data_IF_473229611505
#
_entry.id   IF_473229611505
#
_cell.length_a   1.000
_cell.length_b   1.000
_cell.length_c   1.000
_cell.angle_alpha   90.00
_cell.angle_beta   90.00
_cell.angle_gamma   90.00
#
_symmetry.space_group_name_H-M   'P 1'
#
loop_
_entity.id
_entity.type
_entity.pdbx_description
1 polymer ?
#
# COMPACT_ATOMS: atom_id res chain seq x y z
N UNK A 1 -9.75 19.73 9.07
CA UNK A 1 -9.41 18.82 8.43
C UNK A 1 -9.40 18.22 7.16
N UNK A 2 -8.25 17.77 6.25
CA UNK A 2 -8.92 17.42 4.87
C UNK A 2 -9.16 16.32 4.93
N UNK A 3 -10.55 16.11 4.05
CA UNK A 3 -10.94 14.59 4.01
C UNK A 3 -9.65 13.64 3.49
N UNK A 4 -10.05 12.58 3.94
CA UNK A 4 -8.54 11.40 3.55
C UNK A 4 -8.38 11.05 2.20
N UNK A 5 -9.87 11.15 1.56
CA UNK A 5 -9.17 10.74 -0.11
C UNK A 5 -8.76 12.00 -0.86
N UNK A 6 -8.75 13.32 -0.39
CA UNK A 6 -7.73 14.43 -1.27
C UNK A 6 -5.91 14.05 -0.68
N UNK A 7 -5.77 13.52 0.27
CA UNK A 7 -4.66 13.48 0.56
C UNK A 7 -3.44 13.01 -0.42
N UNK A 8 -2.36 13.37 -0.92
CA UNK A 8 -1.31 12.57 -1.88
C UNK A 8 -1.56 11.05 -1.33
N UNK A 9 -0.78 10.68 -0.09
CA UNK A 9 -0.98 9.40 -0.05
C UNK A 9 -2.08 8.52 -0.53
N UNK A 10 -3.13 8.66 -0.82
CA UNK A 10 -4.28 8.31 -0.48
C UNK A 10 -4.62 8.12 -2.09
N UNK A 11 -3.96 9.19 -3.06
CA UNK A 11 -4.28 9.22 -4.39
C UNK A 11 -3.06 8.07 -4.73
N UNK A 12 -2.00 7.95 -4.73
CA UNK A 12 -1.20 7.12 -4.91
C UNK A 12 -1.17 5.75 -4.49
N UNK A 13 -1.87 5.45 -3.02
CA UNK A 13 -2.79 3.75 -2.96
C UNK A 13 -3.77 3.66 -4.01
N UNK A 14 -4.57 4.68 -4.04
CA UNK A 14 -5.33 4.63 -4.97
C UNK A 14 -4.86 3.87 -6.50
N UNK A 15 -3.91 4.15 -6.95
CA UNK A 15 -2.77 4.03 -7.99
C UNK A 15 -2.23 2.76 -7.69
N UNK A 16 -2.18 2.45 -6.56
CA UNK A 16 -1.08 0.94 -6.51
C UNK A 16 -2.50 0.31 -6.79
N UNK A 17 -3.51 -0.02 -5.89
CA UNK A 17 -4.64 -0.77 -5.91
C UNK A 17 -5.53 -0.76 -7.31
N UNK A 18 -5.21 -0.25 -8.17
CA UNK A 18 -5.58 -0.07 -9.57
C UNK A 18 -4.33 -0.95 -10.39
N UNK A 19 -3.03 -0.57 -10.03
CA UNK A 19 -2.08 -1.26 -10.81
C UNK A 19 -2.35 -2.73 -9.88
N UNK A 20 -2.29 -3.04 -8.79
CA UNK A 20 -2.41 -4.60 -8.76
C UNK A 20 -3.82 -5.41 -8.81
N UNK A 21 -5.00 -4.93 -8.98
CA UNK A 21 -6.32 -5.36 -9.94
C UNK A 21 -5.91 -5.71 -11.12
N UNK A 22 -5.07 -5.09 -11.67
CA UNK A 22 -4.52 -5.33 -12.87
C UNK A 22 -3.61 -6.29 -13.54
N UNK A 23 -3.16 -6.35 -11.75
CA UNK A 23 -2.04 -7.60 -12.48
C UNK A 23 -2.41 -8.78 -12.03
N UNK A 24 -3.93 -8.68 -11.09
CA UNK A 24 -4.42 -10.00 -10.18
C UNK A 24 -5.20 -10.36 -11.44
N UNK A 25 -5.40 -9.86 -12.24
CA UNK A 25 -6.45 -10.30 -13.59
C UNK A 25 -5.73 -11.26 -14.56
N UNK A 26 -4.29 -11.29 -14.76
CA UNK A 26 -3.73 -11.79 -15.58
C UNK A 26 -3.17 -12.89 -14.96
N UNK A 27 -3.14 -13.39 -13.94
CA UNK A 27 -2.69 -14.29 -13.14
C UNK A 27 -3.55 -15.76 -13.05
N UNK A 28 -2.64 -16.95 -13.31
CA UNK A 28 -3.52 -18.09 -13.25
C UNK A 28 -4.37 -18.09 -12.32
N UNK A 29 -5.58 -18.78 -12.82
CA UNK A 29 -7.03 -18.96 -11.54
C UNK A 29 -6.17 -19.60 -10.40
N UNK A 30 -5.68 -20.64 -10.02
CA UNK A 30 -5.07 -21.77 -9.40
C UNK A 30 -4.56 -21.05 -8.20
N UNK A 31 -3.62 -19.61 -8.74
CA UNK A 31 -2.67 -18.90 -7.81
C UNK A 31 -3.45 -17.39 -7.83
N UNK A 32 -4.82 -17.32 -8.49
CA UNK A 32 -5.51 -15.78 -8.27
C UNK A 32 -6.44 -16.58 -7.14
N UNK A 33 -6.28 -16.79 -6.60
CA UNK A 33 -7.53 -17.20 -5.20
C UNK A 33 -6.76 -17.32 -4.31
N UNK A 34 -5.47 -17.52 -4.17
CA UNK A 34 -4.22 -17.41 -3.32
C UNK A 34 -3.64 -16.02 -2.70
N UNK A 35 -2.72 -15.77 -3.98
CA UNK A 35 -1.85 -14.81 -4.10
C UNK A 35 -2.28 -13.82 -4.66
N UNK A 36 -3.32 -13.66 -5.71
CA UNK A 36 -3.89 -12.08 -6.38
C UNK A 36 -4.87 -11.96 -4.78
N UNK A 37 -5.48 -12.97 -4.39
CA UNK A 37 -6.71 -12.17 -3.66
C UNK A 37 -5.51 -11.87 -2.08
N UNK A 38 -4.93 -12.16 -1.55
CA UNK A 38 -4.06 -11.64 -0.52
C UNK A 38 -3.27 -9.82 -1.06
N UNK A 39 -2.75 -10.03 -2.49
CA UNK A 39 -2.79 -9.25 -2.96
C UNK A 39 -3.55 -7.57 -2.94
N UNK A 40 -4.62 -8.12 -3.26
CA UNK A 40 -5.67 -6.70 -3.46
C UNK A 40 -6.32 -6.54 -2.04
N UNK A 41 -6.33 -7.49 -1.15
CA UNK A 41 -7.07 -7.36 0.04
C UNK A 41 -5.63 -6.53 0.92
N UNK A 42 -4.37 -6.65 0.62
CA UNK A 42 -3.39 -5.91 1.56
C UNK A 42 -3.14 -4.29 0.84
N UNK A 43 -3.80 -4.46 -0.50
CA UNK A 43 -3.31 -3.18 -1.03
C UNK A 43 -4.75 -2.11 -0.66
N UNK A 44 -5.99 -2.86 -0.71
CA UNK A 44 -6.77 -2.06 0.01
C UNK A 44 -6.95 -2.19 1.56
N UNK A 45 -6.03 -2.73 1.74
CA UNK A 45 -6.02 -2.57 3.25
C UNK A 45 -5.02 -0.75 3.76
N UNK A 46 -3.97 -0.96 2.85
CA UNK A 46 -3.28 0.26 3.03
C UNK A 46 -4.11 1.52 2.69
N UNK A 47 -5.26 1.68 1.84
CA UNK A 47 -6.18 2.52 2.05
C UNK A 47 -7.15 2.97 2.78
N UNK A 48 -7.67 1.90 3.46
CA UNK A 48 -8.20 1.70 4.88
C UNK A 48 -7.32 2.26 6.23
N UNK A 49 -6.34 1.75 6.18
CA UNK A 49 -5.41 2.98 7.44
C UNK A 49 -5.06 4.42 6.96
N UNK A 50 -5.20 4.56 5.79
CA UNK A 50 -4.63 5.89 5.71
C UNK A 50 -6.03 6.60 6.14
N UNK A 51 -7.23 6.23 5.91
CA UNK A 51 -8.62 6.66 6.29
C UNK A 51 -8.64 6.32 8.02
N UNK A 52 -8.02 6.07 8.45
CA UNK A 52 -8.11 5.56 10.18
C UNK A 52 -7.15 6.96 10.32
N UNK A 53 -5.78 6.38 9.74
CA UNK A 53 -4.30 7.65 10.59
C UNK A 53 -5.11 8.55 10.29
N UNK A 54 -5.79 9.38 9.58
CA UNK A 54 -6.03 10.63 9.25
C UNK A 54 -7.55 10.88 10.03
N UNK A 55 -8.65 9.84 10.78
CA UNK A 55 -9.36 10.74 11.80
C UNK A 55 -8.83 10.20 13.21
N UNK A 56 -7.70 9.32 13.42
CA UNK A 56 -7.11 8.93 14.76
C UNK A 56 -6.26 10.54 15.51
N UNK A 57 -6.81 10.69 16.80
CA UNK A 57 -5.82 11.21 16.90
C UNK A 57 -4.51 10.48 17.33
N UNK A 58 -4.27 9.63 17.99
CA UNK A 58 -2.74 8.73 17.85
C UNK A 58 -3.06 7.86 16.37
N UNK A 59 -1.84 8.87 15.81
CA UNK A 59 -1.75 7.61 14.52
C UNK A 59 -0.66 6.92 14.07
N UNK A 60 -0.18 6.95 15.31
CA UNK A 60 1.36 5.96 15.16
C UNK A 60 1.23 4.09 14.58
N UNK A 61 -0.22 4.46 15.74
CA UNK A 61 -0.08 2.60 15.13
C UNK A 61 -0.60 2.02 14.05
N UNK A 62 -1.94 2.94 13.54
CA UNK A 62 -2.35 3.10 12.27
C UNK A 62 -1.16 3.05 10.95
N UNK A 63 -0.68 4.14 11.04
CA UNK A 63 0.36 4.32 10.02
C UNK A 63 1.93 3.24 9.95
N UNK A 64 2.33 2.63 11.59
CA UNK A 64 2.82 0.92 11.41
C UNK A 64 2.59 -0.04 10.58
N UNK A 65 1.02 -0.24 11.02
CA UNK A 65 0.29 -1.39 10.31
C UNK A 65 0.12 -1.09 8.86
N UNK A 66 0.31 0.32 8.22
CA UNK A 66 0.37 0.35 6.73
C UNK A 66 1.65 0.11 6.65
N UNK A 67 2.43 0.46 6.87
CA UNK A 67 4.18 0.23 6.51
C UNK A 67 4.40 -1.24 6.64
N UNK A 68 3.78 -2.02 7.69
CA UNK A 68 3.72 -3.41 7.74
C UNK A 68 2.75 -4.05 5.99
N UNK A 69 1.74 -3.06 5.40
CA UNK A 69 0.72 -4.10 4.68
C UNK A 69 1.64 -3.47 3.50
N UNK A 70 3.12 -2.49 3.24
CA UNK A 70 3.44 -1.80 2.25
C UNK A 70 4.52 -3.17 2.36
N UNK A 71 4.89 -3.84 3.15
CA UNK A 71 5.56 -5.27 3.48
C UNK A 71 5.26 -6.00 2.56
N UNK A 72 4.22 -6.61 3.11
CA UNK A 72 3.19 -7.59 2.16
C UNK A 72 3.01 -7.29 0.69
N UNK A 73 2.90 -6.33 0.87
CA UNK A 73 2.72 -6.18 -0.97
C UNK A 73 3.82 -6.31 -2.13
N UNK A 74 4.85 -5.48 -1.17
CA UNK A 74 5.87 -6.26 -1.89
C UNK A 74 6.47 -7.17 -1.79
N UNK A 75 6.58 -7.99 -0.74
CA UNK A 75 6.78 -9.41 -1.18
C UNK A 75 6.11 -10.10 -1.89
N UNK A 76 4.65 -10.16 -2.25
CA UNK A 76 3.93 -10.57 -2.73
C UNK A 76 3.86 -10.36 -4.19
N UNK A 77 4.40 -8.80 -4.57
CA UNK A 77 4.86 -8.56 -5.73
C UNK A 77 6.68 -9.32 -6.52
N UNK A 78 7.43 -9.15 -5.39
CA UNK A 78 8.19 -10.37 -5.56
C UNK A 78 8.26 -11.57 -6.18
N UNK A 79 7.53 -12.19 -5.03
CA UNK A 79 7.05 -13.48 -5.19
C UNK A 79 6.43 -13.72 -6.59
N UNK A 80 5.40 -13.28 -7.28
CA UNK A 80 5.12 -13.14 -8.67
C UNK A 80 6.06 -12.38 -9.80
N UNK A 81 7.55 -11.57 -9.61
CA UNK A 81 8.25 -11.38 -10.33
C UNK A 81 9.18 -12.52 -10.32
N UNK A 82 9.45 -13.27 -9.57
CA UNK A 82 9.93 -14.24 -9.36
C UNK A 82 9.49 -15.52 -9.80
N UNK A 83 8.35 -15.72 -10.18
CA UNK A 83 7.90 -16.66 -10.68
C UNK A 83 7.41 -16.31 -12.40
N UNK A 84 7.82 -15.45 -12.69
CA UNK A 84 7.35 -14.62 -14.34
C UNK A 84 5.91 -14.26 -14.43
N UNK A 85 5.09 -14.17 -13.48
CA UNK A 85 3.93 -14.22 -13.18
C UNK A 85 3.22 -12.22 -13.49
N UNK A 86 4.09 -11.51 -13.76
CA UNK A 86 4.28 -10.27 -13.85
C UNK A 86 5.57 -9.60 -14.03
N UNK A 87 5.57 -9.19 -15.51
CA UNK A 87 6.88 -8.97 -15.93
C UNK A 87 7.63 -7.86 -15.00
N UNK A 88 9.02 -7.52 -15.53
CA UNK A 88 9.84 -6.46 -14.61
C UNK A 88 9.36 -5.17 -14.62
N UNK A 89 9.09 -5.05 -15.55
CA UNK A 89 8.32 -3.49 -15.86
C UNK A 89 7.14 -3.19 -15.01
N UNK A 90 6.04 -4.34 -14.82
CA UNK A 90 4.83 -3.72 -14.50
C UNK A 90 5.68 -3.77 -12.78
N UNK A 91 6.51 -5.26 -12.31
CA UNK A 91 7.01 -5.10 -10.56
C UNK A 91 7.89 -3.71 -10.56
N UNK A 92 8.35 -2.88 -11.21
CA UNK A 92 8.86 -1.46 -11.28
C UNK A 92 8.17 -1.35 -10.98
N UNK A 93 7.30 -0.53 -11.87
CA UNK A 93 5.47 0.08 -11.77
C UNK A 93 5.41 0.40 -10.47
N UNK A 94 4.88 -0.84 -9.68
CA UNK A 94 4.84 -1.15 -8.71
C UNK A 94 5.47 -0.90 -7.31
N UNK A 95 6.54 -1.05 -7.23
CA UNK A 95 7.43 -0.42 -6.81
C UNK A 95 7.33 0.68 -6.34
N UNK A 96 7.69 1.35 -7.42
CA UNK A 96 7.74 2.95 -7.23
C UNK A 96 6.83 3.92 -6.65
N UNK A 97 5.22 2.88 -6.32
CA UNK A 97 4.22 3.64 -5.75
C UNK A 97 4.18 3.16 -4.27
N UNK A 98 4.52 1.43 -4.17
CA UNK A 98 4.88 1.47 -2.64
C UNK A 98 6.24 2.22 -2.25
N UNK A 99 6.95 2.62 -2.77
CA UNK A 99 8.12 3.29 -1.93
C UNK A 99 7.27 4.74 -1.60
N UNK A 100 6.78 4.78 -2.80
CA UNK A 100 6.71 6.68 -2.55
C UNK A 100 5.31 6.40 -1.61
N UNK A 101 4.59 5.51 -1.17
CA UNK A 101 3.30 5.28 -0.36
C UNK A 101 3.91 5.19 1.00
N UNK A 102 5.06 4.02 1.00
CA UNK A 102 6.21 4.34 2.52
C UNK A 102 6.79 5.63 2.37
N UNK A 103 7.76 6.53 2.06
CA UNK A 103 8.08 7.86 1.82
C UNK A 103 6.91 8.68 2.76
N UNK A 104 5.81 8.57 2.32
CA UNK A 104 4.76 9.63 2.32
C UNK A 104 4.60 9.37 3.64
N UNK A 105 4.05 7.72 4.27
CA UNK A 105 3.91 7.56 5.62
C UNK A 105 4.66 7.38 6.59
N UNK A 106 6.36 7.64 6.79
CA UNK A 106 6.61 7.72 7.03
C UNK A 106 7.16 9.35 7.23
N UNK A 107 6.90 10.18 6.47
CA UNK A 107 7.16 11.38 6.65
C UNK A 107 5.59 11.92 7.84
N UNK A 108 4.75 11.49 7.19
CA UNK A 108 3.48 11.54 8.08
C UNK A 108 4.11 11.44 9.85
N UNK A 109 4.17 10.17 9.70
CA UNK A 109 4.57 9.73 10.56
C UNK A 109 6.15 10.44 12.24
N UNK A 110 6.67 10.90 11.26
CA UNK A 110 7.98 11.78 11.62
C UNK A 110 7.03 13.09 12.41
N UNK A 111 6.31 13.44 11.02
CA UNK A 111 5.55 14.79 11.62
C UNK A 111 4.74 14.84 13.16
N UNK A 112 4.24 13.99 13.15
CA UNK A 112 3.27 13.29 14.49
C UNK A 112 4.26 13.24 15.46
N UNK A 113 5.06 12.12 15.27
CA UNK A 113 6.51 12.06 16.53
C UNK A 113 6.49 13.29 17.20
N UNK A 114 7.11 14.38 16.10
CA UNK A 114 7.67 15.49 16.41
C UNK A 114 7.10 16.30 17.37
N UNK A 115 5.67 15.94 17.01
CA UNK A 115 4.63 17.35 17.67
C UNK A 115 4.78 17.20 18.65
N UNK A 116 4.64 18.87 19.67
CA UNK A 116 4.84 18.64 20.99
C UNK A 116 3.62 17.71 21.72
N UNK A 117 3.53 17.35 22.41
CA UNK A 117 2.91 16.53 23.46
C UNK A 117 1.91 17.48 24.37
N UNK A 118 0.81 17.94 24.44
CA UNK A 118 0.25 18.94 24.59
C UNK A 118 -1.31 19.10 25.00
#
# INVERSE_FOLDING_TARGET
MAMHTELQIHKTAEELLGLTLSLVRNIPRDLKQIIGSKLRDESLQILVLIGRANMARNKLEHLNQLLESIWMVNYLLRALANQRLISLKQHASAMQLTASIGKQANAWKGTFATAPVG
#
